data_IF_999934856927
#
_entry.id   IF_999934856927
#
_cell.length_a   1.000
_cell.length_b   1.000
_cell.length_c   1.000
_cell.angle_alpha   90.00
_cell.angle_beta   90.00
_cell.angle_gamma   90.00
#
_symmetry.space_group_name_H-M   'P 1'
#
loop_
_entity.id
_entity.type
_entity.pdbx_description
1 polymer ?
#
# COMPACT_ATOMS: atom_id res chain seq x y z
N UNK A 1 -77.67 -28.94 4.89
CA UNK A 1 -77.35 -28.30 3.48
C UNK A 1 -75.95 -27.67 3.91
N UNK A 2 -74.95 -28.23 3.75
CA UNK A 2 -73.65 -27.53 2.87
C UNK A 2 -73.37 -25.71 3.54
N UNK A 3 -72.27 -25.35 3.59
CA UNK A 3 -70.88 -24.68 3.06
C UNK A 3 -70.18 -24.47 4.69
N UNK A 4 -68.70 -25.38 4.38
CA UNK A 4 -67.85 -25.31 3.99
C UNK A 4 -66.87 -24.02 4.00
N UNK A 5 -65.20 -24.19 4.33
CA UNK A 5 -64.18 -23.42 4.07
C UNK A 5 -63.81 -21.77 4.80
N UNK A 6 -62.53 -21.70 4.91
CA UNK A 6 -61.39 -21.80 4.86
C UNK A 6 -60.44 -20.09 5.63
N UNK A 7 -59.29 -20.74 5.66
CA UNK A 7 -58.18 -19.15 6.48
C UNK A 7 -57.64 -19.48 7.62
N UNK A 8 -56.95 -20.01 8.37
CA UNK A 8 -55.66 -20.14 7.69
C UNK A 8 -55.04 -18.88 8.35
N UNK A 9 -53.80 -18.27 8.89
CA UNK A 9 -52.85 -17.45 9.33
C UNK A 9 -51.90 -18.18 10.35
N UNK A 10 -51.06 -19.19 10.67
CA UNK A 10 -49.81 -19.04 10.83
C UNK A 10 -49.08 -17.88 11.16
N UNK A 11 -48.47 -17.40 12.45
CA UNK A 11 -47.49 -16.05 12.51
C UNK A 11 -46.43 -16.76 12.43
N UNK A 12 -45.82 -16.88 11.04
CA UNK A 12 -44.42 -17.21 10.66
C UNK A 12 -43.18 -15.49 11.35
N UNK A 13 -42.53 -16.34 12.45
CA UNK A 13 -41.28 -15.05 13.05
C UNK A 13 -40.71 -15.11 11.95
N UNK A 14 -40.18 -14.02 11.17
CA UNK A 14 -38.98 -13.61 9.56
C UNK A 14 -38.25 -12.89 10.74
N UNK A 15 -36.98 -13.72 11.34
CA UNK A 15 -35.84 -13.36 11.54
C UNK A 15 -34.89 -12.64 10.75
N UNK A 16 -35.00 -11.37 10.95
CA UNK A 16 -33.85 -10.93 9.97
C UNK A 16 -32.74 -11.54 10.27
N UNK A 17 -32.14 -11.86 9.08
CA UNK A 17 -30.56 -12.52 9.11
C UNK A 17 -30.34 -10.64 8.57
N UNK A 18 -29.54 -9.19 9.40
CA UNK A 18 -29.02 -8.94 8.91
C UNK A 18 -27.84 -9.31 8.34
N UNK A 19 -27.66 -9.23 6.91
CA UNK A 19 -26.74 -9.69 5.51
C UNK A 19 -25.82 -8.24 6.36
N UNK A 20 -24.92 -8.50 7.39
CA UNK A 20 -23.76 -7.35 7.09
C UNK A 20 -22.91 -7.56 6.03
N UNK A 21 -23.27 -6.57 5.13
CA UNK A 21 -22.20 -6.65 3.79
C UNK A 21 -20.71 -6.51 4.55
N UNK A 22 -19.84 -7.46 4.36
CA UNK A 22 -18.05 -6.62 4.65
C UNK A 22 -18.37 -5.78 3.90
N UNK A 23 -18.19 -4.44 4.51
CA UNK A 23 -17.78 -3.10 3.68
C UNK A 23 -16.38 -3.81 3.28
N UNK A 24 -15.56 -4.02 2.16
CA UNK A 24 -14.95 -4.05 1.92
C UNK A 24 -13.85 -2.60 2.01
N UNK A 25 -13.25 -2.52 2.71
CA UNK A 25 -12.35 -1.59 2.82
C UNK A 25 -11.15 -1.76 1.85
N UNK A 26 -11.53 -0.73 1.11
CA UNK A 26 -10.83 0.09 0.29
C UNK A 26 -9.24 -0.08 1.13
N UNK A 27 -9.28 -1.13 1.51
CA UNK A 27 -7.49 -1.08 1.36
C UNK A 27 -6.71 -0.74 0.58
N UNK A 28 -7.01 0.89 -0.05
CA UNK A 28 -5.78 1.11 -0.60
C UNK A 28 -4.48 0.28 -0.62
N UNK A 29 -4.06 -0.44 -0.89
CA UNK A 29 -3.25 -1.70 -0.07
C UNK A 29 -2.23 -0.71 -0.35
N UNK A 30 -1.73 -0.88 1.02
CA UNK A 30 -0.73 0.35 1.49
C UNK A 30 0.74 -0.56 0.80
N UNK A 31 0.76 -0.36 -0.84
CA UNK A 31 2.05 -1.53 -1.20
C UNK A 31 3.02 -1.52 0.17
N UNK A 32 3.81 -2.84 0.11
CA UNK A 32 4.93 -3.00 0.71
C UNK A 32 5.81 -1.66 0.69
N UNK A 33 6.26 -1.06 1.96
CA UNK A 33 6.93 -0.13 2.05
C UNK A 33 8.52 -0.41 1.72
N UNK A 34 8.47 -1.57 1.62
CA UNK A 34 10.08 -2.07 1.40
C UNK A 34 10.15 -2.52 0.28
N UNK A 35 9.09 -2.08 -0.95
CA UNK A 35 9.32 -2.32 -2.11
C UNK A 35 8.81 -1.28 -3.28
N UNK A 36 10.02 -0.06 -3.40
CA UNK A 36 9.48 1.15 -4.26
C UNK A 36 9.24 0.64 -5.18
N UNK A 37 8.16 0.52 -6.08
CA UNK A 37 8.58 0.60 -7.38
C UNK A 37 6.45 1.69 -8.00
N UNK A 38 6.95 2.26 -9.06
CA UNK A 38 5.99 3.11 -9.47
C UNK A 38 6.45 4.66 -9.67
N UNK A 39 5.45 4.91 -8.67
CA UNK A 39 5.64 6.34 -8.64
C UNK A 39 6.49 6.70 -7.10
N UNK A 40 7.66 7.58 -7.02
CA UNK A 40 7.80 7.54 -5.31
C UNK A 40 6.89 8.44 -4.50
N UNK A 41 6.68 8.04 -3.59
CA UNK A 41 6.09 9.33 -2.98
C UNK A 41 7.13 9.42 -1.96
N UNK A 42 7.46 10.59 -1.60
CA UNK A 42 8.24 11.54 -0.53
C UNK A 42 7.68 11.15 1.03
N UNK A 43 8.70 10.77 1.77
CA UNK A 43 8.71 10.43 3.35
C UNK A 43 7.96 9.22 3.81
N UNK A 44 8.17 8.60 2.36
CA UNK A 44 7.46 6.55 2.82
C UNK A 44 8.84 6.23 4.00
N UNK A 45 7.73 5.13 4.81
CA UNK A 45 8.41 5.24 6.17
C UNK A 45 9.32 3.49 5.60
N UNK A 46 10.50 3.91 5.69
CA UNK A 46 11.75 2.43 5.31
C UNK A 46 12.42 2.29 6.48
N UNK A 47 12.16 2.60 7.40
CA UNK A 47 12.67 2.40 8.93
C UNK A 47 12.98 0.92 8.97
N UNK A 48 11.69 0.14 8.90
CA UNK A 48 11.40 -1.17 9.63
C UNK A 48 12.22 -2.18 8.51
N UNK A 49 12.22 -1.99 7.73
CA UNK A 49 12.91 -2.63 6.21
C UNK A 49 14.07 -3.10 6.78
N UNK A 50 13.92 -4.19 6.53
CA UNK A 50 15.85 -5.20 6.25
C UNK A 50 16.37 -5.24 5.10
N UNK A 51 15.35 -5.19 4.11
CA UNK A 51 15.70 -5.19 2.48
C UNK A 51 14.81 -4.29 2.32
N UNK A 52 15.41 -3.38 1.04
CA UNK A 52 14.28 -2.17 0.51
C UNK A 52 14.78 -2.53 -1.24
N UNK A 53 13.75 -3.05 -1.68
CA UNK A 53 13.84 -2.92 -3.37
C UNK A 53 13.43 -2.00 -3.97
N UNK A 54 14.01 -1.39 -4.70
CA UNK A 54 14.11 -0.26 -5.75
C UNK A 54 13.43 -0.59 -7.01
N UNK A 55 12.39 -0.93 -7.50
CA UNK A 55 12.25 -1.41 -8.63
C UNK A 55 12.19 -0.42 -9.59
N UNK A 56 11.37 -0.95 -11.00
CA UNK A 56 11.08 0.84 -11.97
C UNK A 56 10.18 1.28 -11.12
N UNK A 57 11.00 2.33 -11.15
CA UNK A 57 10.44 3.65 -10.26
C UNK A 57 10.70 4.76 -10.85
N UNK A 58 9.61 5.71 -10.83
CA UNK A 58 9.51 6.92 -11.03
C UNK A 58 9.95 8.26 -10.10
N UNK A 59 10.95 8.76 -9.96
CA UNK A 59 10.78 9.80 -8.94
C UNK A 59 10.14 10.87 -9.92
N UNK A 60 9.42 11.66 -9.15
CA UNK A 60 8.93 13.38 -9.12
C UNK A 60 10.17 14.54 -9.41
N UNK A 61 10.17 15.50 -10.03
CA UNK A 61 10.93 16.28 -10.30
C UNK A 61 11.04 17.20 -8.86
N UNK A 62 12.19 17.58 -8.75
CA UNK A 62 12.66 18.34 -7.16
C UNK A 62 12.33 17.41 -6.49
N UNK A 63 12.57 16.26 -6.01
CA UNK A 63 12.35 15.57 -5.35
C UNK A 63 13.39 14.35 -4.99
N UNK A 64 14.08 14.07 -3.89
CA UNK A 64 15.05 13.67 -3.62
C UNK A 64 14.15 11.51 -3.27
N UNK A 65 14.97 10.58 -3.99
CA UNK A 65 14.57 9.53 -3.39
C UNK A 65 15.67 9.58 -2.26
N UNK A 66 14.85 9.20 -1.41
CA UNK A 66 15.40 9.51 0.48
C UNK A 66 15.40 8.08 0.85
N UNK A 67 16.30 7.55 0.67
CA UNK A 67 16.77 6.10 1.49
C UNK A 67 17.69 6.20 2.90
N UNK A 68 17.85 7.68 3.90
CA UNK A 68 18.56 7.55 5.26
C UNK A 68 17.77 7.15 6.19
N UNK A 69 16.35 6.64 6.25
CA UNK A 69 15.89 6.05 7.09
C UNK A 69 15.97 5.08 6.74
N UNK A 70 16.66 4.32 6.30
CA UNK A 70 16.75 2.98 5.82
C UNK A 70 17.33 1.94 7.46
N UNK A 71 16.73 1.03 7.54
CA UNK A 71 17.32 0.42 8.67
C UNK A 71 18.94 -0.13 9.21
N UNK A 72 19.99 -0.06 9.97
CA UNK A 72 20.86 -0.44 10.47
C UNK A 72 21.00 -1.87 9.78
N UNK A 73 21.70 -2.13 9.17
CA UNK A 73 22.09 -3.23 8.01
C UNK A 73 21.31 -3.88 7.25
N UNK A 74 20.28 -2.99 6.90
CA UNK A 74 19.66 -3.43 5.59
C UNK A 74 20.25 -3.18 4.46
N UNK A 75 19.78 -3.88 3.13
CA UNK A 75 20.04 -4.48 2.14
C UNK A 75 19.51 -3.58 1.16
N UNK A 76 19.65 -2.30 0.48
CA UNK A 76 19.18 -1.67 -0.90
C UNK A 76 19.51 -2.64 -1.95
N UNK A 77 18.68 -2.91 -3.09
CA UNK A 77 18.27 -3.43 -4.12
C UNK A 77 18.21 -2.79 -5.15
N UNK A 78 18.32 -2.34 -6.09
CA UNK A 78 18.72 -1.33 -7.28
C UNK A 78 17.77 -2.62 -7.79
N UNK A 79 16.19 -2.99 -8.92
CA UNK A 79 16.03 -3.70 -9.62
C UNK A 79 15.25 -2.96 -10.49
N UNK A 80 15.95 -2.58 -11.70
CA UNK A 80 15.76 -2.28 -12.86
C UNK A 80 16.30 -0.71 -12.81
N UNK A 81 15.12 0.21 -14.04
CA UNK A 81 15.61 1.33 -13.92
C UNK A 81 15.01 2.59 -12.87
N UNK A 82 15.50 3.69 -12.57
CA UNK A 82 14.71 4.53 -11.77
C UNK A 82 15.40 5.84 -12.72
N UNK A 83 14.13 6.61 -12.95
CA UNK A 83 14.05 7.62 -13.36
C UNK A 83 13.36 8.63 -12.87
N UNK A 84 14.18 9.98 -12.97
CA UNK A 84 13.67 11.25 -12.49
C UNK A 84 13.28 12.25 -13.23
N UNK A 85 12.50 13.16 -12.40
CA UNK A 85 11.76 14.07 -13.40
C UNK A 85 12.77 15.49 -13.54
N UNK A 86 12.54 15.72 -14.88
CA UNK A 86 13.46 16.77 -15.02
C UNK A 86 13.05 18.20 -14.60
N UNK A 87 13.91 18.83 -13.36
CA UNK A 87 13.76 20.03 -12.57
C UNK A 87 14.92 20.47 -12.90
N UNK A 88 15.08 22.27 -12.63
CA UNK A 88 16.49 22.42 -12.38
C UNK A 88 16.46 22.86 -10.97
N UNK A 89 17.11 22.24 -9.82
CA UNK A 89 17.34 22.34 -8.73
C UNK A 89 18.57 21.84 -8.03
N UNK A 90 18.73 22.20 -6.74
CA UNK A 90 19.93 21.92 -6.01
C UNK A 90 20.53 20.85 -5.97
N UNK A 91 19.59 19.70 -5.85
CA UNK A 91 19.72 18.68 -5.88
C UNK A 91 19.85 18.26 -4.34
N UNK A 92 20.10 16.73 -3.48
CA UNK A 92 20.34 15.55 -4.70
C UNK A 92 19.62 14.80 -5.09
N UNK A 93 19.68 13.97 -5.92
CA UNK A 93 18.28 13.14 -6.94
C UNK A 93 18.16 12.00 -5.89
N UNK A 94 19.35 11.55 -5.00
CA UNK A 94 19.46 9.93 -3.97
C UNK A 94 19.99 10.65 -2.58
N UNK A 95 19.49 10.00 -1.84
CA UNK A 95 19.80 10.16 -0.69
C UNK A 95 20.16 8.65 -0.01
N UNK A 96 21.15 8.35 0.29
CA UNK A 96 21.45 6.82 0.91
C UNK A 96 22.67 7.53 2.69
N UNK A 97 21.74 7.14 3.74
CA UNK A 97 23.09 7.10 5.11
C UNK A 97 21.88 6.15 5.78
N UNK A 98 23.23 5.52 6.70
CA UNK A 98 23.01 4.82 7.68
C UNK A 98 23.94 3.92 8.02
N UNK A 99 24.08 3.22 9.31
CA UNK A 99 25.16 1.94 9.76
C UNK A 99 25.09 1.18 8.85
N UNK A 100 26.19 0.54 8.32
CA UNK A 100 26.20 -0.75 7.59
C UNK A 100 25.60 -1.51 6.83
N UNK A 101 25.00 -0.60 5.87
CA UNK A 101 23.81 -0.48 4.44
C UNK A 101 24.58 -1.43 3.71
N UNK A 102 24.44 -2.00 3.05
CA UNK A 102 24.44 -2.69 1.71
C UNK A 102 24.23 -2.08 0.92
N UNK A 103 24.38 -1.89 -0.45
CA UNK A 103 23.44 -1.12 -1.76
C UNK A 103 24.26 -2.33 -2.88
N UNK A 104 23.28 -2.67 -3.54
CA UNK A 104 23.39 -3.46 -4.95
C UNK A 104 22.52 -3.17 -6.00
#
# INVERSE_FOLDING_TARGET
>A
MKCFISTFAALALFSAAATGSPMIRQEVEAGDPCNLTGTYKAGTDISSCSTISVGPLTVPADVTLDLSQAKNGATINFTGTTTFGTAKWAGPLVSVSGNSLTVK
#
